data_IF_551969086757
#
_entry.id   IF_551969086757
#
_cell.length_a   1.000
_cell.length_b   1.000
_cell.length_c   1.000
_cell.angle_alpha   90.00
_cell.angle_beta   90.00
_cell.angle_gamma   90.00
#
_symmetry.space_group_name_H-M   'P 1'
#
loop_
_entity.id
_entity.type
_entity.pdbx_description
1 polymer ?
#
# COMPACT_ATOMS: atom_id res chain seq x y z
N UNK A 1 -26.91 -19.69 -71.59
CA UNK A 1 -27.02 -21.30 -70.60
C UNK A 1 -26.12 -22.02 -70.41
N UNK A 2 -26.10 -22.32 -69.26
CA UNK A 2 -25.57 -23.16 -68.14
C UNK A 2 -25.53 -22.38 -67.29
N UNK A 3 -26.74 -23.00 -66.16
CA UNK A 3 -27.07 -23.64 -65.29
C UNK A 3 -26.39 -23.56 -63.56
N UNK A 4 -26.93 -23.00 -62.44
CA UNK A 4 -26.38 -22.96 -61.29
C UNK A 4 -26.70 -24.34 -60.86
N UNK A 5 -25.76 -24.43 -59.94
CA UNK A 5 -25.44 -25.54 -58.86
C UNK A 5 -25.24 -24.82 -57.14
N UNK A 6 -26.28 -24.25 -56.58
CA UNK A 6 -25.70 -24.00 -55.39
C UNK A 6 -25.51 -25.36 -54.39
N UNK A 7 -24.50 -25.44 -53.89
CA UNK A 7 -23.92 -26.19 -52.99
C UNK A 7 -24.30 -25.58 -51.30
N UNK A 8 -25.25 -26.24 -50.63
CA UNK A 8 -25.55 -25.88 -49.08
C UNK A 8 -24.81 -26.49 -48.60
N UNK A 9 -23.29 -26.12 -47.92
CA UNK A 9 -22.36 -26.36 -46.82
C UNK A 9 -22.97 -26.11 -45.21
N UNK A 10 -23.75 -27.26 -44.70
CA UNK A 10 -24.16 -26.84 -43.39
C UNK A 10 -23.17 -27.03 -42.63
N UNK A 11 -22.20 -25.90 -42.07
CA UNK A 11 -21.52 -26.04 -41.43
C UNK A 11 -22.17 -26.11 -39.78
N UNK A 12 -21.83 -27.47 -39.38
CA UNK A 12 -22.14 -28.13 -37.70
C UNK A 12 -21.00 -26.71 -36.68
N UNK A 13 -21.72 -26.02 -36.36
CA UNK A 13 -20.25 -25.34 -34.84
C UNK A 13 -20.31 -26.16 -33.77
N UNK A 14 -19.46 -27.55 -33.72
CA UNK A 14 -19.23 -27.83 -32.66
C UNK A 14 -18.38 -26.74 -31.53
N UNK A 15 -19.02 -26.38 -30.55
CA UNK A 15 -18.68 -25.67 -29.48
C UNK A 15 -17.63 -26.22 -28.57
N UNK A 16 -16.42 -25.35 -29.23
CA UNK A 16 -15.19 -25.64 -28.09
C UNK A 16 -15.16 -24.93 -26.98
N UNK A 17 -15.77 -25.61 -25.71
CA UNK A 17 -15.57 -24.96 -24.66
C UNK A 17 -13.91 -25.34 -24.13
N UNK A 18 -13.16 -23.89 -24.71
CA UNK A 18 -12.07 -23.57 -23.91
C UNK A 18 -12.19 -23.55 -22.23
N UNK A 19 -11.89 -24.45 -21.85
CA UNK A 19 -11.35 -23.80 -20.19
C UNK A 19 -9.98 -23.31 -20.48
N UNK A 20 -10.46 -22.21 -19.53
CA UNK A 20 -9.41 -21.09 -19.61
C UNK A 20 -8.53 -21.59 -18.04
N UNK A 21 -7.64 -22.30 -17.93
CA UNK A 21 -6.85 -22.55 -17.17
C UNK A 21 -6.40 -20.97 -16.56
N UNK A 22 -7.20 -20.15 -15.95
CA UNK A 22 -6.53 -19.23 -14.77
C UNK A 22 -4.86 -19.72 -14.26
N UNK A 23 -3.59 -19.43 -14.83
CA UNK A 23 -2.49 -19.13 -14.26
C UNK A 23 -2.76 -18.05 -13.39
N UNK A 24 -3.38 -18.71 -12.00
CA UNK A 24 -3.09 -17.65 -10.90
C UNK A 24 -1.53 -17.31 -10.32
N UNK A 25 -1.09 -16.57 -10.42
CA UNK A 25 -0.35 -16.12 -9.47
C UNK A 25 0.14 -14.72 -9.72
N UNK A 26 -0.11 -13.94 -10.71
CA UNK A 26 0.34 -12.27 -11.22
C UNK A 26 -0.55 -11.38 -11.21
N UNK A 27 -1.69 -11.72 -10.72
CA UNK A 27 -3.08 -11.13 -10.78
C UNK A 27 -3.28 -10.49 -9.63
N UNK A 28 -3.56 -11.46 -8.13
CA UNK A 28 -3.56 -11.11 -6.87
C UNK A 28 -2.60 -9.70 -6.54
N UNK A 29 -1.18 -9.77 -6.96
CA UNK A 29 -0.73 -8.90 -5.96
C UNK A 29 -0.74 -7.44 -6.74
N UNK A 30 -1.15 -7.56 -8.12
CA UNK A 30 -1.23 -6.05 -9.00
C UNK A 30 -2.70 -5.22 -8.46
N UNK A 31 -3.45 -5.94 -8.29
CA UNK A 31 -4.68 -5.90 -7.91
C UNK A 31 -4.87 -4.98 -6.60
N UNK A 32 -4.66 -5.86 -5.85
CA UNK A 32 -4.26 -5.03 -4.59
C UNK A 32 -3.52 -3.93 -3.92
N UNK A 33 -2.62 -3.90 -4.86
CA UNK A 33 -1.53 -2.47 -4.86
C UNK A 33 -2.22 -1.53 -5.23
N UNK A 34 -3.45 -1.60 -6.42
CA UNK A 34 -3.92 -0.76 -7.13
C UNK A 34 -4.97 -0.03 -6.38
N UNK A 35 -5.69 -0.88 -5.53
CA UNK A 35 -6.86 -0.92 -4.55
C UNK A 35 -6.23 -0.15 -2.94
N UNK A 36 -4.89 -0.20 -2.65
CA UNK A 36 -4.69 0.27 -1.67
C UNK A 36 -4.13 1.82 -1.91
N UNK A 37 -3.37 1.83 -3.36
CA UNK A 37 -3.29 3.66 -3.78
C UNK A 37 -4.56 3.80 -4.03
N UNK A 38 -5.48 3.38 -4.32
CA UNK A 38 -6.78 4.25 -4.79
C UNK A 38 -7.40 4.86 -3.31
N UNK A 39 -7.84 3.99 -2.11
CA UNK A 39 -8.20 4.23 -1.33
C UNK A 39 -7.17 5.39 -0.18
N UNK A 40 -5.94 4.73 -0.44
CA UNK A 40 -5.21 5.89 0.15
C UNK A 40 -4.88 6.88 -0.24
N UNK A 41 -5.14 6.96 -1.75
CA UNK A 41 -4.79 8.92 -2.09
C UNK A 41 -6.42 9.35 -1.90
N UNK A 42 -7.48 8.78 -1.90
CA UNK A 42 -8.55 9.44 -1.63
C UNK A 42 -8.66 9.37 -0.10
N UNK A 43 -7.38 9.92 0.91
CA UNK A 43 -7.42 10.18 2.27
C UNK A 43 -8.05 9.66 3.36
N UNK A 44 -7.73 8.44 3.26
CA UNK A 44 -7.93 7.24 3.57
C UNK A 44 -6.78 6.24 4.41
N UNK A 45 -7.03 6.30 5.57
CA UNK A 45 -5.96 5.04 6.43
C UNK A 45 -5.81 3.98 5.90
N UNK A 46 -5.34 3.21 5.30
CA UNK A 46 -5.37 2.15 4.91
C UNK A 46 -4.29 0.98 5.36
N UNK A 47 -4.61 0.11 5.64
CA UNK A 47 -3.79 -1.12 6.56
C UNK A 47 -3.62 -2.24 5.69
N UNK A 48 -2.18 -2.13 6.10
CA UNK A 48 -1.10 -3.21 4.99
C UNK A 48 -0.66 -4.00 6.05
N UNK A 49 -0.64 -5.07 5.32
CA UNK A 49 0.25 -6.55 5.87
C UNK A 49 1.60 -6.46 4.45
N UNK A 50 2.25 -7.35 5.42
CA UNK A 50 3.54 -7.36 4.93
C UNK A 50 4.09 -7.64 3.63
N UNK A 51 2.98 -8.04 2.44
CA UNK A 51 3.90 -8.34 0.91
C UNK A 51 3.29 -6.80 0.59
N UNK A 52 2.01 -6.43 0.90
CA UNK A 52 1.80 -4.73 0.35
C UNK A 52 2.57 -3.87 0.84
N UNK A 53 3.10 -3.91 1.94
CA UNK A 53 3.88 -3.25 2.41
C UNK A 53 5.00 -2.75 1.29
N UNK A 54 5.53 -4.16 1.09
CA UNK A 54 6.95 -4.34 0.33
C UNK A 54 6.65 -3.61 -1.31
N UNK A 55 5.45 -3.57 -1.54
CA UNK A 55 4.93 -3.34 -3.19
C UNK A 55 4.76 -1.48 -3.06
N UNK A 56 4.42 -1.23 -2.09
CA UNK A 56 4.34 0.60 -2.00
C UNK A 56 4.81 1.42 -1.16
N UNK A 57 5.71 0.85 -0.31
CA UNK A 57 6.66 1.25 0.88
C UNK A 57 7.83 1.05 0.40
N UNK A 58 8.51 -0.08 1.12
CA UNK A 58 10.11 -0.73 0.43
C UNK A 58 9.74 -1.98 0.67
N UNK A 59 10.61 -2.90 -0.68
CA UNK A 59 10.59 -4.03 -0.63
C UNK A 59 12.12 -4.33 0.17
N UNK A 60 12.09 -4.63 1.25
CA UNK A 60 13.55 -5.66 2.13
C UNK A 60 13.50 -6.69 1.22
N UNK A 61 13.06 -7.77 0.92
CA UNK A 61 13.38 -8.86 0.59
C UNK A 61 14.52 -8.64 -1.29
N UNK A 62 14.25 -7.79 -1.54
CA UNK A 62 14.80 -7.23 -2.63
C UNK A 62 15.96 -6.47 -3.33
N UNK A 63 15.81 -5.58 -1.86
CA UNK A 63 16.79 -4.12 -1.48
C UNK A 63 17.05 -4.27 -0.02
N UNK A 64 17.78 -5.72 1.00
CA UNK A 64 18.11 -5.41 2.48
C UNK A 64 19.21 -4.71 2.68
N UNK A 65 20.29 -3.72 2.19
CA UNK A 65 21.10 -2.97 2.22
C UNK A 65 20.55 -1.19 2.02
N UNK A 66 20.29 -1.38 1.04
CA UNK A 66 19.46 0.24 0.52
C UNK A 66 18.01 0.29 0.65
N UNK A 67 17.50 1.23 1.48
CA UNK A 67 16.35 2.04 1.36
C UNK A 67 16.13 3.04 0.28
N UNK A 68 15.20 2.02 -0.74
CA UNK A 68 14.16 2.57 -1.75
C UNK A 68 12.78 2.42 -1.83
N UNK A 69 12.79 3.71 -1.89
CA UNK A 69 10.84 3.69 -1.54
C UNK A 69 10.18 3.60 -3.01
N UNK A 70 9.10 2.42 -3.06
CA UNK A 70 8.54 2.20 -3.58
C UNK A 70 6.79 2.38 -4.34
N UNK A 71 6.73 3.88 -3.51
CA UNK A 71 5.73 4.74 -3.67
C UNK A 71 5.99 5.97 -4.59
N UNK A 72 5.02 7.02 -4.68
CA UNK A 72 4.82 8.17 -5.79
C UNK A 72 4.81 9.11 -5.16
N UNK A 73 4.49 9.49 -3.71
CA UNK A 73 3.91 10.28 -2.86
C UNK A 73 4.70 9.77 -1.47
N UNK A 74 5.03 11.32 -0.36
CA UNK A 74 5.69 10.27 0.74
C UNK A 74 4.19 9.72 1.79
N UNK A 75 4.91 9.24 2.26
CA UNK A 75 3.88 7.80 3.71
C UNK A 75 3.63 7.82 4.72
N UNK A 76 3.49 8.03 5.61
CA UNK A 76 3.38 7.81 6.89
C UNK A 76 2.70 6.10 7.02
N UNK A 77 4.06 5.38 7.73
CA UNK A 77 3.03 4.16 7.96
C UNK A 77 3.45 3.75 10.49
N UNK A 78 1.82 3.90 10.21
CA UNK A 78 1.80 3.65 11.92
C UNK A 78 1.77 2.63 12.59
N UNK A 79 2.70 1.96 13.04
CA UNK A 79 2.78 0.19 13.28
C UNK A 79 1.98 0.58 14.78
N UNK A 80 0.94 -0.52 15.05
CA UNK A 80 0.55 -0.43 16.44
C UNK A 80 0.13 -2.21 16.30
N UNK A 81 -0.35 -1.89 16.96
CA UNK A 81 -2.07 -3.45 17.92
C UNK A 81 -3.18 -3.09 18.63
N UNK A 82 -4.22 -3.89 18.43
CA UNK A 82 -5.62 -3.79 19.03
C UNK A 82 -5.76 -3.49 20.27
N UNK A 83 -4.85 -4.00 20.72
CA UNK A 83 -4.86 -4.13 22.31
C UNK A 83 -4.16 -2.77 22.78
N UNK A 84 -3.11 -2.29 21.92
CA UNK A 84 -2.45 -0.81 22.53
C UNK A 84 -3.31 0.07 22.68
N UNK A 85 -3.79 1.05 23.76
CA UNK A 85 -4.42 2.29 24.20
C UNK A 85 -4.03 3.17 23.34
N UNK A 86 -3.18 3.64 23.28
CA UNK A 86 -2.14 5.01 22.93
C UNK A 86 -2.74 4.98 21.34
N UNK A 87 -2.23 3.96 20.97
CA UNK A 87 -2.58 3.43 19.44
C UNK A 87 -4.15 4.23 18.88
N UNK A 88 -4.64 2.99 19.60
CA UNK A 88 -6.26 3.72 19.59
C UNK A 88 -6.42 4.93 19.56
N UNK A 89 -6.04 5.75 20.64
CA UNK A 89 -6.33 7.09 21.28
C UNK A 89 -5.88 8.02 20.05
N UNK A 90 -4.72 7.57 18.82
CA UNK A 90 -4.02 8.21 17.94
C UNK A 90 -4.47 8.12 16.80
N UNK A 91 -5.56 6.90 16.76
CA UNK A 91 -6.13 6.83 15.14
C UNK A 91 -6.99 8.03 14.73
N UNK A 92 -8.20 8.19 15.54
CA UNK A 92 -8.81 9.38 14.67
C UNK A 92 -8.05 10.47 14.24
N UNK A 93 -7.08 11.26 14.64
CA UNK A 93 -5.90 11.72 14.48
C UNK A 93 -5.25 11.54 13.50
N UNK A 94 -5.05 10.25 12.96
CA UNK A 94 -4.39 10.20 11.79
C UNK A 94 -5.31 9.87 10.88
N UNK A 95 -6.77 9.68 10.88
CA UNK A 95 -7.49 9.64 9.98
C UNK A 95 -7.83 10.96 9.75
N UNK A 96 -7.63 12.22 10.35
CA UNK A 96 -8.08 13.75 10.41
C UNK A 96 -6.93 14.30 9.44
N UNK A 97 -5.98 13.70 9.67
CA UNK A 97 -4.06 13.97 9.04
C UNK A 97 -4.70 13.21 7.47
N UNK A 98 -5.39 12.03 7.17
CA UNK A 98 -5.04 11.75 5.88
C UNK A 98 -6.35 12.00 5.30
N UNK A 99 -7.30 12.72 5.83
CA UNK A 99 -8.27 13.72 4.55
C UNK A 99 -7.59 15.21 4.36
N UNK A 100 -6.95 15.58 5.57
CA UNK A 100 -6.49 17.45 5.37
C UNK A 100 -5.06 17.40 4.33
N UNK A 101 -4.65 16.36 4.55
CA UNK A 101 -3.46 16.37 3.59
C UNK A 101 -3.70 15.12 2.39
N UNK A 102 -4.63 14.71 1.89
CA UNK A 102 -5.52 13.88 1.11
C UNK A 102 -4.56 14.49 -0.31
N UNK A 103 -3.79 13.49 -1.31
CA UNK A 103 -3.28 13.85 -2.30
C UNK A 103 -1.53 14.26 -2.14
N UNK A 104 -1.12 14.80 -1.25
CA UNK A 104 0.03 15.09 -0.69
C UNK A 104 1.05 14.28 0.19
N UNK A 105 0.27 13.49 0.80
CA UNK A 105 0.72 12.34 1.71
C UNK A 105 -0.32 11.06 1.30
N UNK A 106 0.05 9.36 2.10
CA UNK A 106 -0.97 8.39 2.33
C UNK A 106 -0.53 8.65 3.81
N UNK A 107 -1.28 8.17 4.58
CA UNK A 107 -1.21 7.01 6.05
C UNK A 107 -1.82 5.74 5.76
N UNK A 108 -0.90 4.84 6.24
CA UNK A 108 -0.87 3.18 6.37
C UNK A 108 -0.71 2.80 7.59
N UNK A 109 -1.29 1.72 8.18
CA UNK A 109 -1.18 1.27 9.46
C UNK A 109 -0.84 -0.39 9.28
N UNK A 110 -0.03 -0.99 9.98
CA UNK A 110 0.69 -2.16 10.00
C UNK A 110 0.19 -2.86 11.32
N UNK A 111 -0.37 -3.60 11.26
CA UNK A 111 -0.67 -4.10 12.94
C UNK A 111 0.78 -5.38 12.94
N UNK A 112 1.48 -5.13 13.90
CA UNK A 112 2.56 -5.81 14.31
C UNK A 112 2.31 -7.33 15.28
N UNK A 113 1.09 -7.30 15.39
CA UNK A 113 1.22 -8.88 15.74
C UNK A 113 1.04 -9.93 14.61
N UNK A 114 0.15 -9.24 13.64
CA UNK A 114 0.27 -10.24 12.09
C UNK A 114 1.32 -9.95 11.74
N UNK A 115 2.42 -8.67 11.38
CA UNK A 115 3.18 -8.86 10.35
C UNK A 115 4.45 -8.75 11.01
N UNK A 116 5.01 -9.73 12.17
CA UNK A 116 6.36 -10.03 12.85
C UNK A 116 7.69 -9.72 12.16
N UNK A 117 7.58 -10.46 11.22
CA UNK A 117 8.72 -10.39 10.36
C UNK A 117 8.88 -8.73 10.17
N UNK A 118 7.86 -8.11 9.27
CA UNK A 118 8.23 -6.61 9.19
C UNK A 118 8.81 -5.66 10.15
N UNK A 119 7.98 -6.40 11.66
CA UNK A 119 8.39 -5.64 12.71
C UNK A 119 9.39 -5.58 12.91
N UNK A 120 10.22 -7.11 13.16
CA UNK A 120 11.43 -7.07 13.54
C UNK A 120 12.44 -6.61 12.58
N UNK A 121 12.11 -6.77 11.51
CA UNK A 121 12.99 -6.14 10.87
C UNK A 121 13.03 -4.69 10.51
N UNK A 122 12.03 -3.76 11.04
CA UNK A 122 11.77 -2.89 11.39
C UNK A 122 12.75 -2.12 12.65
N UNK A 123 12.82 -3.05 13.41
CA UNK A 123 13.50 -2.92 15.00
C UNK A 123 12.32 -1.71 15.71
N UNK A 124 11.16 -2.35 15.51
CA UNK A 124 9.91 -1.66 16.48
C UNK A 124 9.96 -2.43 18.04
N UNK A 125 10.02 -1.53 18.52
CA UNK A 125 10.42 -2.12 20.15
C UNK A 125 9.20 -1.66 20.94
N UNK A 126 8.76 -0.65 20.79
CA UNK A 126 7.55 0.36 21.50
C UNK A 126 6.33 0.50 20.12
N UNK A 127 4.66 0.37 20.67
CA UNK A 127 3.84 0.96 19.94
C UNK A 127 3.03 2.11 21.02
N UNK A 128 2.76 3.28 19.77
CA UNK A 128 2.54 3.27 18.06
C UNK A 128 3.84 3.96 17.63
N UNK A 129 4.50 3.06 16.41
CA UNK A 129 5.87 3.49 15.88
C UNK A 129 5.37 4.03 14.64
N UNK A 130 5.42 5.86 15.00
CA UNK A 130 5.65 6.15 13.24
C UNK A 130 6.83 6.52 12.46
N UNK A 131 6.58 5.49 11.11
CA UNK A 131 7.83 5.74 10.27
C UNK A 131 7.36 6.79 9.39
N UNK A 132 7.75 7.82 9.37
CA UNK A 132 7.74 8.86 7.95
C UNK A 132 9.09 8.70 7.04
N UNK A 133 7.95 8.74 5.78
CA UNK A 133 8.75 7.89 4.43
C UNK A 133 8.65 9.48 3.19
N UNK A 134 9.36 9.96 3.18
CA UNK A 134 10.02 11.37 2.44
C UNK A 134 9.99 10.38 0.62
N UNK A 135 9.50 11.68 -0.25
CA UNK A 135 9.70 10.55 -1.62
C UNK A 135 10.95 10.48 -2.06
N UNK A 136 12.11 10.95 -1.21
CA UNK A 136 13.28 10.77 -1.49
C UNK A 136 13.99 11.26 -0.45
N UNK A 137 14.88 10.55 0.16
CA UNK A 137 16.29 10.21 0.88
C UNK A 137 15.46 9.38 2.52
N UNK A 138 16.21 9.63 3.37
CA UNK A 138 16.09 8.33 4.65
C UNK A 138 14.79 8.56 5.33
N UNK A 139 14.45 7.06 5.55
CA UNK A 139 13.21 7.33 6.52
C UNK A 139 13.31 7.68 8.28
N UNK A 140 12.40 8.21 8.20
CA UNK A 140 12.73 8.84 10.13
C UNK A 140 11.37 8.18 10.73
N UNK A 141 11.69 7.81 12.09
CA UNK A 141 11.14 7.15 13.23
C UNK A 141 10.57 7.69 13.91
N UNK A 142 9.60 7.64 14.70
CA UNK A 142 9.02 8.66 16.16
C UNK A 142 8.36 7.76 16.99
N UNK A 143 8.57 7.24 17.75
CA UNK A 143 7.97 6.49 19.08
C UNK A 143 6.76 7.04 19.86
N UNK A 144 5.96 6.18 19.91
CA UNK A 144 5.07 6.44 21.08
C UNK A 144 4.36 7.70 20.22
N UNK A 145 2.57 8.06 20.99
CA UNK A 145 1.71 8.91 20.53
C UNK A 145 1.89 10.61 20.25
N UNK A 146 2.38 11.08 19.37
CA UNK A 146 2.39 12.33 19.11
C UNK A 146 1.14 13.13 18.98
N UNK A 147 1.15 14.42 19.70
CA UNK A 147 0.14 15.34 19.30
C UNK A 147 0.11 15.71 17.86
N UNK A 148 -1.43 16.18 17.53
CA UNK A 148 -1.81 16.57 16.42
C UNK A 148 -0.40 17.37 15.24
N UNK A 149 -0.27 18.78 16.24
CA UNK A 149 0.36 19.66 15.56
C UNK A 149 2.03 19.32 15.80
N UNK A 150 2.27 18.48 16.12
CA UNK A 150 3.49 17.67 16.49
C UNK A 150 3.72 16.89 15.10
N UNK A 151 2.92 16.15 14.76
CA UNK A 151 2.61 15.32 13.63
C UNK A 151 2.59 16.44 12.49
N UNK A 152 1.42 17.50 11.98
CA UNK A 152 1.36 18.20 11.35
C UNK A 152 3.15 18.96 11.07
N UNK A 153 3.86 19.41 12.36
CA UNK A 153 5.06 19.47 12.23
C UNK A 153 6.20 18.62 11.59
N UNK A 154 6.33 17.61 11.82
CA UNK A 154 7.05 16.25 11.10
C UNK A 154 6.50 15.91 9.53
N UNK A 155 5.34 16.38 9.49
CA UNK A 155 4.85 15.71 8.13
C UNK A 155 5.51 17.54 6.93
N UNK A 156 5.29 18.41 7.68
CA UNK A 156 5.89 20.00 6.74
C UNK A 156 7.53 19.18 6.87
N UNK A 157 8.43 19.16 7.90
CA UNK A 157 9.87 19.27 7.83
C UNK A 157 10.28 18.04 7.56
N UNK A 158 9.72 16.69 7.27
CA UNK A 158 9.85 15.21 6.73
C UNK A 158 9.67 15.13 5.46
N UNK A 159 8.57 15.08 5.33
CA UNK A 159 7.57 14.87 3.96
C UNK A 159 7.05 15.62 3.16
N UNK A 160 7.25 16.89 3.58
CA UNK A 160 6.60 17.96 2.47
C UNK A 160 7.48 18.82 2.08
N UNK A 161 9.08 18.67 2.73
CA UNK A 161 10.19 19.32 2.53
C UNK A 161 10.67 18.99 1.15
N UNK A 162 10.29 19.87 0.03
CA UNK A 162 10.94 19.60 -0.99
C UNK A 162 12.92 19.85 -0.98
N UNK A 163 13.68 18.89 -0.89
CA UNK A 163 15.11 19.17 -0.57
C UNK A 163 15.53 20.52 -1.73
N UNK A 164 15.98 21.50 -1.08
CA UNK A 164 16.98 22.03 -1.66
C UNK A 164 18.17 21.85 -1.58
#
# INVERSE_FOLDING_TARGET
>A
MKKTIVFFILLTIAGFNACSTNSANGGENADSKQSVLDQSGNGKVVHLNQDVFRQVVWDYKKNQTDWTFEGDIPVIVDFYADWCRPCRALAPTMDELALEYKGKIRIYKVNTDENRELSGLMGISSIPALLFVPKSGKPSFSLGALPKDKLKQMIQDVLLKTGK
#
